data_IF_495623981650
#
_entry.id   IF_495623981650
#
_cell.length_a   1.000
_cell.length_b   1.000
_cell.length_c   1.000
_cell.angle_alpha   90.00
_cell.angle_beta   90.00
_cell.angle_gamma   90.00
#
_symmetry.space_group_name_H-M   'P 1'
#
loop_
_entity.id
_entity.type
_entity.pdbx_description
1 polymer ?
#
# COMPACT_ATOMS: atom_id res chain seq x y z
N UNK A 1 -29.27 20.84 -29.11
CA UNK A 1 -28.64 21.65 -29.99
C UNK A 1 -27.66 23.37 -29.44
N UNK A 2 -27.89 23.75 -28.38
CA UNK A 2 -27.57 24.71 -27.70
C UNK A 2 -26.62 23.96 -26.73
N UNK A 3 -27.13 23.00 -25.79
CA UNK A 3 -25.82 22.17 -24.70
C UNK A 3 -24.75 21.47 -25.86
N UNK A 4 -24.99 21.12 -26.96
CA UNK A 4 -23.83 20.51 -27.98
C UNK A 4 -22.88 21.62 -28.26
N UNK A 5 -23.64 23.11 -28.57
CA UNK A 5 -22.85 24.40 -29.09
C UNK A 5 -21.85 24.80 -27.23
N UNK A 6 -22.52 24.58 -26.73
CA UNK A 6 -21.97 25.17 -25.19
C UNK A 6 -20.87 24.16 -24.86
N UNK A 7 -20.93 22.55 -25.03
CA UNK A 7 -20.26 22.11 -25.07
C UNK A 7 -18.52 21.99 -25.64
N UNK A 8 -19.04 22.40 -27.15
CA UNK A 8 -17.83 22.45 -27.97
C UNK A 8 -16.86 23.67 -27.89
N UNK A 9 -17.44 25.30 -27.65
CA UNK A 9 -17.26 26.46 -27.32
C UNK A 9 -16.90 26.83 -26.29
N UNK A 10 -16.98 26.28 -25.03
CA UNK A 10 -16.63 26.60 -23.45
C UNK A 10 -15.45 25.82 -22.74
N UNK A 11 -15.22 25.66 -21.70
CA UNK A 11 -14.57 24.81 -20.80
C UNK A 11 -15.85 24.04 -20.11
N UNK A 12 -16.89 23.77 -20.43
CA UNK A 12 -17.77 22.77 -19.78
C UNK A 12 -17.05 21.28 -20.30
N UNK A 13 -16.43 21.23 -20.92
CA UNK A 13 -16.09 19.87 -21.55
C UNK A 13 -14.56 20.12 -21.98
N UNK A 14 -13.40 19.28 -21.58
CA UNK A 14 -12.00 19.24 -21.53
C UNK A 14 -11.82 18.12 -21.50
N UNK A 15 -10.28 18.13 -22.61
CA UNK A 15 -10.22 16.67 -22.85
C UNK A 15 -8.79 16.87 -21.77
N UNK A 16 -8.62 15.57 -21.14
CA UNK A 16 -7.19 15.62 -20.41
C UNK A 16 -6.12 14.60 -20.93
N UNK A 17 -5.38 14.60 -21.34
CA UNK A 17 -3.96 13.76 -21.74
C UNK A 17 -3.22 12.97 -20.59
N UNK A 18 -3.68 11.66 -20.99
CA UNK A 18 -3.00 11.27 -19.58
C UNK A 18 -1.40 10.29 -20.30
N UNK A 19 -0.80 10.82 -19.37
CA UNK A 19 0.83 10.21 -19.88
C UNK A 19 1.59 9.96 -18.44
N UNK A 20 1.48 8.19 -18.65
CA UNK A 20 2.06 8.23 -16.69
C UNK A 20 3.50 7.54 -17.05
N UNK A 21 4.45 8.50 -17.17
CA UNK A 21 5.49 8.77 -16.41
C UNK A 21 6.20 8.65 -15.23
N UNK A 22 7.17 7.78 -14.81
CA UNK A 22 7.61 7.61 -13.55
C UNK A 22 9.38 7.12 -13.94
N UNK A 23 9.72 7.46 -12.85
CA UNK A 23 11.24 7.01 -12.22
C UNK A 23 11.38 5.51 -12.08
N UNK A 24 11.60 4.39 -13.18
CA UNK A 24 11.96 3.39 -12.50
C UNK A 24 13.40 3.53 -13.11
N UNK A 25 14.31 3.13 -11.39
CA UNK A 25 15.98 2.30 -10.80
C UNK A 25 16.53 4.25 -11.56
N UNK A 26 15.68 5.28 -10.56
CA UNK A 26 16.69 6.62 -11.23
C UNK A 26 16.13 7.20 -12.55
N UNK A 27 15.65 6.07 -13.74
CA UNK A 27 15.50 7.01 -15.24
C UNK A 27 14.04 6.89 -15.51
N UNK A 28 14.02 8.29 -16.21
CA UNK A 28 12.39 8.15 -16.43
C UNK A 28 11.98 7.18 -17.63
N UNK A 29 10.76 6.80 -17.65
CA UNK A 29 10.51 5.73 -18.17
C UNK A 29 8.68 5.75 -18.48
N UNK A 30 8.10 5.38 -19.48
CA UNK A 30 7.09 5.39 -19.85
C UNK A 30 6.27 3.98 -19.05
N UNK A 31 5.50 3.78 -18.65
CA UNK A 31 4.99 3.15 -17.42
C UNK A 31 3.61 3.00 -17.71
N UNK A 32 3.46 1.35 -17.68
CA UNK A 32 1.51 1.34 -17.81
C UNK A 32 1.37 0.34 -16.26
N UNK A 33 0.06 0.64 -16.13
CA UNK A 33 -0.93 0.35 -14.69
C UNK A 33 -0.03 -0.89 -14.21
N UNK A 34 -0.19 -2.14 -14.99
CA UNK A 34 1.11 -3.25 -14.60
C UNK A 34 2.10 -2.72 -13.98
N UNK A 35 2.81 -2.26 -14.53
CA UNK A 35 4.25 -2.58 -14.02
C UNK A 35 4.41 -1.42 -12.49
N UNK A 36 3.25 -0.10 -12.39
CA UNK A 36 3.34 0.60 -11.26
C UNK A 36 3.02 -0.03 -10.36
N UNK A 37 2.33 -1.26 -10.08
CA UNK A 37 1.40 -2.15 -9.37
C UNK A 37 2.31 -3.21 -8.90
N UNK A 38 2.80 -3.90 -9.59
CA UNK A 38 4.34 -4.93 -9.49
C UNK A 38 5.39 -4.35 -9.14
N UNK A 39 5.53 -2.75 -8.97
CA UNK A 39 7.12 -2.00 -8.42
C UNK A 39 6.15 -1.56 -6.87
N UNK A 40 5.21 -1.53 -6.64
CA UNK A 40 4.41 -0.98 -5.49
C UNK A 40 4.38 -2.39 -4.61
N UNK A 41 4.15 -3.69 -5.26
CA UNK A 41 3.98 -4.82 -4.51
C UNK A 41 5.20 -5.71 -4.18
N UNK A 42 6.16 -4.97 -5.44
CA UNK A 42 7.83 -5.74 -4.62
C UNK A 42 8.29 -4.89 -3.72
N UNK A 43 7.89 -3.66 -3.75
CA UNK A 43 8.64 -2.75 -2.70
C UNK A 43 7.75 -2.92 -1.18
N UNK A 44 6.56 -3.00 -0.98
CA UNK A 44 5.83 -3.35 -0.15
C UNK A 44 6.63 -4.88 0.51
N UNK A 45 6.70 -6.06 -0.09
CA UNK A 45 7.07 -7.04 -0.11
C UNK A 45 8.59 -6.69 0.84
N UNK A 46 9.27 -6.70 -0.14
CA UNK A 46 10.66 -5.82 0.61
C UNK A 46 10.69 -4.92 1.62
N UNK A 47 9.76 -4.25 2.33
CA UNK A 47 9.36 -3.28 3.17
C UNK A 47 9.15 -4.22 4.08
N UNK A 48 8.13 -5.44 4.34
CA UNK A 48 7.74 -6.38 4.86
C UNK A 48 8.82 -7.02 5.37
N UNK A 49 9.78 -7.51 4.52
CA UNK A 49 11.19 -8.58 5.08
C UNK A 49 12.02 -7.59 5.68
N UNK A 50 12.37 -6.49 5.31
CA UNK A 50 13.31 -5.37 6.17
C UNK A 50 12.95 -5.07 7.85
N UNK A 51 11.36 -4.97 7.72
CA UNK A 51 11.07 -4.76 9.11
C UNK A 51 10.89 -6.48 9.80
N UNK A 52 10.61 -7.54 9.54
CA UNK A 52 10.70 -8.81 10.32
C UNK A 52 11.81 -9.11 10.75
N UNK A 53 13.47 -8.86 9.15
CA UNK A 53 14.58 -8.99 9.57
C UNK A 53 15.06 -7.86 10.99
N UNK A 54 14.59 -6.71 11.11
CA UNK A 54 15.09 -5.84 12.22
C UNK A 54 13.95 -6.69 13.23
N UNK A 55 12.80 -6.70 13.73
CA UNK A 55 12.16 -7.01 14.25
C UNK A 55 13.25 -8.82 15.12
N UNK A 56 13.44 -9.34 14.02
CA UNK A 56 13.85 -10.83 14.48
C UNK A 56 15.43 -10.87 14.98
N UNK A 57 16.07 -9.77 14.32
CA UNK A 57 17.66 -9.48 15.11
C UNK A 57 17.69 -9.07 16.27
N UNK A 58 16.36 -8.42 16.68
CA UNK A 58 16.17 -7.56 17.95
C UNK A 58 15.38 -8.40 18.87
N UNK A 59 14.98 -9.30 18.63
CA UNK A 59 14.29 -10.59 19.59
C UNK A 59 15.71 -11.34 19.47
N UNK A 60 15.69 -12.09 18.49
CA UNK A 60 17.60 -13.26 19.01
C UNK A 60 18.55 -11.70 20.12
N UNK A 61 18.80 -10.64 19.92
CA UNK A 61 19.57 -9.71 20.44
C UNK A 61 19.12 -9.96 22.22
N UNK A 62 18.04 -9.76 21.98
CA UNK A 62 17.18 -9.73 23.83
C UNK A 62 17.01 -11.29 24.10
N UNK A 63 16.79 -12.33 23.28
CA UNK A 63 16.79 -13.89 24.06
C UNK A 63 18.18 -14.14 24.41
N UNK A 64 19.36 -13.58 23.38
CA UNK A 64 20.45 -13.73 23.89
C UNK A 64 21.11 -13.75 25.31
N UNK A 65 20.36 -12.78 25.59
CA UNK A 65 20.69 -11.98 26.97
C UNK A 65 20.01 -12.51 28.04
N UNK A 66 18.63 -12.84 28.05
CA UNK A 66 17.47 -13.03 28.54
C UNK A 66 18.04 -15.29 29.25
N UNK A 67 18.32 -15.91 28.34
CA UNK A 67 18.94 -16.92 28.51
C UNK A 67 20.17 -16.85 29.17
N UNK A 68 21.21 -16.18 29.18
CA UNK A 68 22.14 -16.19 29.87
C UNK A 68 21.56 -16.06 31.37
N UNK A 69 20.76 -15.31 31.81
CA UNK A 69 20.51 -14.81 32.51
C UNK A 69 19.49 -15.54 33.78
N UNK A 70 18.61 -16.86 33.09
CA UNK A 70 18.06 -18.02 33.21
C UNK A 70 19.03 -19.15 33.83
N UNK A 71 20.22 -18.96 32.96
CA UNK A 71 21.21 -19.89 33.29
C UNK A 71 22.27 -19.61 34.59
N UNK A 72 22.33 -18.56 34.67
CA UNK A 72 22.84 -17.86 36.08
C UNK A 72 21.82 -17.91 37.27
N UNK A 73 20.61 -17.88 37.24
CA UNK A 73 19.67 -17.50 38.04
C UNK A 73 19.32 -18.99 38.55
N UNK A 74 19.90 -20.61 37.39
CA UNK A 74 19.68 -21.62 38.21
C UNK A 74 20.69 -22.37 38.96
N UNK A 75 22.31 -21.77 38.45
CA UNK A 75 23.35 -21.58 39.24
C UNK A 75 23.98 -20.63 40.06
N UNK A 76 23.11 -19.81 40.68
CA UNK A 76 23.22 -18.53 40.98
C UNK A 76 24.67 -18.31 42.44
N UNK A 77 24.20 -19.63 43.01
CA UNK A 77 25.59 -19.87 44.48
C UNK A 77 26.86 -20.31 43.87
N UNK A 78 27.05 -20.82 42.55
CA UNK A 78 28.36 -20.58 41.98
C UNK A 78 28.91 -19.47 41.56
N UNK A 79 27.77 -19.07 40.52
CA UNK A 79 28.01 -17.57 40.18
C UNK A 79 28.25 -16.49 40.92
N UNK A 80 27.84 -16.00 42.39
CA UNK A 80 27.93 -15.67 43.38
C UNK A 80 29.62 -15.71 44.16
N UNK A 81 29.85 -17.08 43.86
CA UNK A 81 31.40 -17.01 45.02
C UNK A 81 32.19 -17.05 43.95
N UNK A 82 32.16 -17.50 42.11
CA UNK A 82 33.25 -17.47 41.74
C UNK A 82 33.39 -15.39 41.50
N UNK A 83 32.18 -14.55 41.79
CA UNK A 83 32.47 -12.86 41.30
C UNK A 83 33.20 -12.61 42.67
N UNK A 84 32.86 -12.94 43.51
CA UNK A 84 33.11 -12.77 45.01
C UNK A 84 34.78 -13.33 45.26
N UNK A 85 35.23 -13.95 44.72
CA UNK A 85 36.84 -14.66 44.51
C UNK A 85 37.74 -13.76 43.52
N UNK A 86 36.91 -13.07 42.51
CA UNK A 86 37.76 -12.34 41.92
C UNK A 86 37.79 -10.92 42.34
N UNK A 87 39.06 -10.40 41.89
CA UNK A 87 40.02 -8.82 42.40
C UNK A 87 39.41 -8.11 42.00
N UNK A 88 39.04 -8.07 40.55
CA UNK A 88 38.30 -6.99 39.78
C UNK A 88 36.98 -7.38 38.78
N UNK A 89 36.46 -6.42 38.13
CA UNK A 89 35.17 -6.47 37.33
C UNK A 89 35.56 -7.35 36.17
N UNK A 90 36.51 -7.03 35.47
CA UNK A 90 37.37 -7.87 34.50
C UNK A 90 37.69 -8.85 34.91
N UNK A 91 38.32 -9.66 36.10
CA UNK A 91 38.31 -10.52 36.18
C UNK A 91 37.41 -11.49 36.49
N UNK A 92 36.21 -10.91 36.80
CA UNK A 92 34.46 -11.41 37.55
C UNK A 92 34.67 -11.78 35.84
N UNK A 93 34.39 -11.36 34.91
CA UNK A 93 34.00 -11.16 33.26
C UNK A 93 34.43 -12.33 32.77
N UNK A 94 35.62 -12.78 33.10
CA UNK A 94 36.61 -13.17 31.99
C UNK A 94 36.17 -14.65 32.84
N UNK A 95 35.74 -14.94 34.36
CA UNK A 95 35.64 -16.17 34.74
C UNK A 95 34.41 -16.74 34.26
N UNK A 96 33.46 -15.59 34.24
CA UNK A 96 32.27 -16.10 34.22
C UNK A 96 32.15 -16.30 32.38
N UNK A 97 32.79 -16.07 31.46
CA UNK A 97 32.97 -16.03 30.40
C UNK A 97 33.54 -17.62 29.87
N UNK A 98 34.72 -18.04 30.66
CA UNK A 98 35.28 -19.33 30.79
C UNK A 98 34.70 -20.47 30.99
N UNK A 99 33.74 -19.73 32.11
CA UNK A 99 32.84 -20.40 33.11
C UNK A 99 31.69 -21.73 32.24
N UNK A 100 31.41 -20.67 31.78
CA UNK A 100 29.38 -20.74 31.01
C UNK A 100 29.45 -20.26 29.81
N UNK A 101 30.71 -20.62 28.84
CA UNK A 101 31.00 -19.68 27.48
C UNK A 101 30.00 -18.93 27.41
N UNK A 102 30.01 -17.86 28.10
CA UNK A 102 29.01 -16.48 27.60
C UNK A 102 30.11 -15.51 26.79
N UNK A 103 29.21 -14.82 26.27
CA UNK A 103 30.16 -13.79 25.17
C UNK A 103 29.76 -12.32 26.27
N UNK A 104 30.98 -11.39 25.22
CA UNK A 104 31.58 -10.53 26.51
C UNK A 104 29.92 -9.75 26.94
N UNK A 105 28.95 -9.40 26.23
CA UNK A 105 27.80 -8.89 26.18
C UNK A 105 27.34 -9.34 27.68
N UNK A 106 26.72 -11.14 27.24
CA UNK A 106 25.91 -11.97 28.43
C UNK A 106 26.58 -11.41 29.51
N UNK A 107 28.07 -11.67 29.73
CA UNK A 107 28.78 -11.91 31.07
C UNK A 107 28.39 -10.10 31.73
N UNK A 108 28.44 -8.89 30.85
CA UNK A 108 28.56 -7.85 31.28
C UNK A 108 26.98 -7.78 31.69
N UNK A 109 26.04 -8.08 31.40
CA UNK A 109 24.65 -8.04 31.74
C UNK A 109 24.34 -9.01 32.73
N UNK A 110 25.07 -9.80 33.07
CA UNK A 110 25.18 -10.71 34.35
C UNK A 110 25.94 -9.65 35.56
N UNK A 111 26.41 -9.16 35.19
CA UNK A 111 27.47 -8.42 35.77
C UNK A 111 26.40 -6.80 36.85
N UNK A 112 25.71 -6.47 35.87
CA UNK A 112 24.96 -5.54 35.60
C UNK A 112 23.20 -6.27 36.34
N UNK A 113 23.47 -7.13 37.08
CA UNK A 113 22.22 -7.87 37.59
C UNK A 113 21.74 -7.03 38.31
N UNK A 114 20.55 -6.74 39.31
CA UNK A 114 19.94 -6.77 40.42
C UNK A 114 19.88 -7.52 41.34
N UNK A 115 20.06 -7.80 42.72
CA UNK A 115 19.76 -8.73 43.58
C UNK A 115 18.21 -8.96 43.72
N UNK A 116 17.28 -8.51 43.12
CA UNK A 116 16.16 -8.44 42.88
C UNK A 116 15.52 -9.50 41.93
N UNK A 117 16.13 -9.33 41.21
CA UNK A 117 15.81 -10.40 40.14
C UNK A 117 16.12 -11.95 40.60
N UNK A 118 16.95 -12.37 41.70
CA UNK A 118 16.58 -13.37 42.07
C UNK A 118 15.27 -13.63 42.94
N UNK A 119 14.31 -13.02 43.15
CA UNK A 119 13.34 -13.14 43.33
C UNK A 119 12.30 -14.29 42.40
N UNK A 120 11.03 -15.29 43.17
CA UNK A 120 10.92 -16.11 42.47
C UNK A 120 9.98 -15.96 40.86
N UNK A 121 9.28 -14.75 41.35
CA UNK A 121 8.17 -14.04 40.50
C UNK A 121 9.12 -13.36 39.44
N UNK A 122 10.13 -12.91 39.37
CA UNK A 122 10.98 -11.92 38.32
C UNK A 122 11.72 -13.37 37.67
N UNK A 123 12.52 -14.75 37.74
CA UNK A 123 13.00 -15.87 36.98
C UNK A 123 11.62 -16.29 36.35
N UNK A 124 10.70 -16.12 36.86
CA UNK A 124 9.05 -16.97 36.23
C UNK A 124 9.08 -15.85 34.77
N UNK A 125 9.12 -14.41 34.95
CA UNK A 125 8.90 -13.32 34.10
C UNK A 125 9.96 -13.65 33.13
N UNK A 126 11.18 -13.55 33.26
CA UNK A 126 12.22 -14.06 32.35
C UNK A 126 12.19 -15.33 31.47
N UNK A 127 11.89 -16.56 32.10
CA UNK A 127 11.27 -17.48 31.47
C UNK A 127 9.95 -17.94 30.41
N UNK A 128 8.98 -16.82 31.07
CA UNK A 128 7.87 -16.63 30.19
C UNK A 128 8.37 -15.22 28.95
N UNK A 129 9.27 -14.51 29.22
CA UNK A 129 9.62 -13.66 28.46
C UNK A 129 10.56 -14.48 27.58
N UNK A 130 11.53 -15.87 27.84
CA UNK A 130 12.19 -16.34 27.10
C UNK A 130 11.68 -17.00 25.76
N UNK A 131 10.35 -17.98 26.35
CA UNK A 131 9.20 -18.63 25.50
C UNK A 131 8.33 -17.53 24.94
N UNK A 132 8.02 -16.22 25.20
CA UNK A 132 7.58 -15.42 24.15
C UNK A 132 8.67 -14.95 22.84
N UNK A 133 9.62 -14.25 23.45
CA UNK A 133 10.68 -14.18 22.55
C UNK A 133 11.14 -15.59 21.43
N UNK A 134 10.91 -16.76 21.71
CA UNK A 134 11.30 -18.16 21.05
C UNK A 134 10.07 -17.85 20.22
N UNK A 135 8.68 -17.76 20.56
CA UNK A 135 7.75 -17.80 19.49
C UNK A 135 8.21 -16.41 18.66
N UNK A 136 7.98 -15.24 18.98
CA UNK A 136 8.44 -14.38 17.89
C UNK A 136 9.41 -14.54 17.06
N UNK A 137 10.54 -15.09 17.35
CA UNK A 137 11.68 -15.35 16.25
C UNK A 137 11.27 -16.26 15.26
N UNK A 138 10.66 -17.75 15.72
CA UNK A 138 10.07 -18.92 14.93
C UNK A 138 9.01 -18.37 13.60
N UNK A 139 8.00 -17.30 14.59
CA UNK A 139 6.57 -16.63 13.61
C UNK A 139 7.58 -15.99 12.62
N UNK A 140 8.66 -14.94 12.82
CA UNK A 140 9.27 -14.29 12.06
C UNK A 140 10.43 -14.93 10.49
N UNK A 141 10.94 -15.69 11.57
CA UNK A 141 11.82 -16.65 10.76
C UNK A 141 10.61 -17.32 9.60
N UNK A 142 9.12 -17.76 10.11
CA UNK A 142 8.61 -18.34 9.03
C UNK A 142 8.04 -17.50 8.17
N UNK A 143 7.84 -16.19 8.63
CA UNK A 143 7.51 -15.01 7.52
C UNK A 143 8.52 -14.85 6.68
N UNK A 144 9.59 -14.79 7.19
CA UNK A 144 10.86 -14.22 6.30
C UNK A 144 11.27 -15.49 5.03
N UNK A 145 11.16 -16.73 5.89
CA UNK A 145 11.11 -17.54 4.45
C UNK A 145 9.72 -18.18 3.52
N UNK A 146 8.70 -17.77 3.82
CA UNK A 146 7.13 -18.06 3.12
C UNK A 146 6.71 -16.70 2.07
N UNK A 147 7.00 -15.90 0.73
CA UNK A 147 6.79 -15.46 0.21
C UNK A 147 4.84 -15.30 0.31
N UNK A 148 4.18 -16.31 0.44
CA UNK A 148 2.62 -16.67 0.71
C UNK A 148 2.39 -16.29 1.88
N UNK A 149 3.38 -15.75 2.76
CA UNK A 149 2.77 -15.61 4.12
C UNK A 149 3.20 -13.82 4.10
N UNK A 150 4.19 -12.98 3.44
CA UNK A 150 4.50 -12.16 3.15
C UNK A 150 2.66 -11.14 2.77
N UNK A 151 2.68 -12.11 1.50
CA UNK A 151 1.56 -11.76 0.61
C UNK A 151 0.39 -11.57 1.13
N UNK A 152 -0.24 -12.72 2.81
CA UNK A 152 -1.50 -12.52 2.98
C UNK A 152 -1.40 -11.46 4.21
N UNK A 153 -0.11 -10.89 4.93
CA UNK A 153 -0.04 -9.98 5.71
C UNK A 153 0.34 -8.39 4.95
N UNK A 154 0.36 -8.32 3.44
CA UNK A 154 0.20 -7.26 2.68
C UNK A 154 -1.40 -6.99 2.66
N UNK A 155 -2.11 -8.32 1.74
CA UNK A 155 -3.38 -8.34 1.61
C UNK A 155 -4.13 -7.87 2.97
N UNK A 156 -4.16 -7.97 3.92
CA UNK A 156 -4.65 -8.19 5.50
C UNK A 156 -4.32 -6.72 5.51
N UNK A 157 -3.19 -6.16 5.47
CA UNK A 157 -3.06 -4.61 5.82
C UNK A 157 -3.44 -3.54 4.88
N UNK A 158 -3.76 -3.94 3.28
CA UNK A 158 -4.47 -3.23 2.46
C UNK A 158 -5.91 -3.07 2.33
N UNK A 159 -6.41 -4.35 3.20
CA UNK A 159 -8.47 -4.58 3.46
C UNK A 159 -8.13 -3.53 4.82
N UNK A 160 -7.51 -3.44 6.26
CA UNK A 160 -7.56 -2.42 7.05
C UNK A 160 -7.61 -1.28 6.43
N UNK A 161 -6.60 -0.57 5.73
CA UNK A 161 -6.04 0.62 5.23
C UNK A 161 -7.90 0.50 3.92
N UNK A 162 -7.82 -0.33 3.01
CA UNK A 162 -9.13 0.02 2.21
C UNK A 162 -10.34 0.23 3.65
N UNK A 163 -10.72 -0.19 4.57
CA UNK A 163 -11.80 0.09 5.68
C UNK A 163 -11.62 1.28 6.07
N UNK A 164 -10.66 1.68 6.66
CA UNK A 164 -10.35 2.88 7.20
C UNK A 164 -10.73 4.07 5.96
N UNK A 165 -9.69 4.36 5.15
CA UNK A 165 -9.54 5.31 4.38
C UNK A 165 -10.53 4.92 2.35
N UNK A 166 -11.72 4.26 2.87
CA UNK A 166 -12.60 4.03 1.63
C UNK A 166 -13.18 5.30 1.55
N UNK A 167 -13.90 5.82 0.32
CA UNK A 167 -14.89 6.72 -0.08
C UNK A 167 -15.66 6.29 -1.13
N UNK A 168 -16.79 6.58 -1.50
CA UNK A 168 -17.45 6.30 -2.28
C UNK A 168 -16.61 7.37 -3.73
N UNK A 169 -17.33 6.63 -4.78
CA UNK A 169 -17.00 7.20 -6.22
C UNK A 169 -17.61 8.28 -6.54
N UNK A 170 -17.25 9.45 -6.83
CA UNK A 170 -17.53 10.36 -7.02
C UNK A 170 -18.01 11.32 -8.28
N UNK A 171 -17.05 10.61 -9.28
CA UNK A 171 -17.17 10.60 -10.96
C UNK A 171 -18.13 9.71 -11.55
N UNK A 172 -18.96 9.80 -12.41
CA UNK A 172 -19.91 8.72 -13.53
C UNK A 172 -18.96 8.62 -14.57
N UNK A 173 -19.03 7.17 -14.96
CA UNK A 173 -18.40 7.17 -16.68
C UNK A 173 -19.99 6.75 -17.19
N UNK A 174 -19.59 7.55 -18.14
CA UNK A 174 -20.34 7.45 -19.40
C UNK A 174 -20.47 7.20 -20.42
N UNK A 175 -20.59 5.72 -20.97
CA UNK A 175 -19.71 5.17 -22.36
C UNK A 175 -20.42 5.22 -23.42
N UNK A 176 -21.66 5.75 -23.42
CA UNK A 176 -22.86 6.32 -24.65
C UNK A 176 -22.61 7.73 -25.14
N UNK A 177 -21.97 8.31 -24.47
CA UNK A 177 -21.34 9.77 -24.41
C UNK A 177 -20.85 10.05 -25.72
N UNK A 178 -21.34 10.83 -27.17
CA UNK A 178 -20.32 10.88 -27.94
C UNK A 178 -19.04 11.85 -27.97
N UNK A 179 -17.79 11.07 -27.68
CA UNK A 179 -16.79 11.36 -27.55
C UNK A 179 -16.14 12.78 -28.82
N UNK A 180 -16.86 13.18 -29.44
CA UNK A 180 -16.53 14.16 -30.32
C UNK A 180 -18.04 14.63 -30.58
N UNK A 181 -17.66 16.22 -31.02
CA UNK A 181 -19.17 16.27 -31.31
C UNK A 181 -18.73 16.43 -32.71
N UNK A 182 -19.59 16.13 -34.17
CA UNK A 182 -19.51 16.59 -35.35
C UNK A 182 -20.23 18.15 -35.71
N UNK A 183 -19.49 18.68 -36.30
CA UNK A 183 -20.50 20.17 -36.77
C UNK A 183 -21.64 19.90 -37.72
N UNK A 184 -21.95 18.47 -38.27
CA UNK A 184 -23.78 18.14 -37.89
C UNK A 184 -24.66 18.19 -37.37
N UNK A 185 -23.67 18.01 -35.71
CA UNK A 185 -24.75 17.67 -34.52
C UNK A 185 -25.08 19.09 -33.75
N UNK A 186 -24.46 20.12 -34.70
CA UNK A 186 -24.44 21.30 -33.97
C UNK A 186 -25.32 22.35 -35.18
N UNK A 187 -26.07 21.34 -36.06
CA UNK A 187 -26.73 22.11 -37.06
C UNK A 187 -28.20 21.62 -36.33
N UNK A 188 -29.41 22.91 -36.69
CA UNK A 188 -30.77 22.26 -36.28
C UNK A 188 -31.41 21.74 -37.59
N UNK A 189 -31.87 20.33 -36.68
CA UNK A 189 -32.71 19.73 -37.26
C UNK A 189 -33.90 20.35 -37.71
N UNK A 190 -34.44 21.23 -39.45
CA UNK A 190 -35.41 21.48 -39.19
C UNK A 190 -36.47 20.36 -40.35
N UNK A 191 -37.57 20.44 -40.08
CA UNK A 191 -38.56 19.85 -40.77
C UNK A 191 -38.85 20.84 -42.79
N UNK A 192 -38.16 19.98 -43.69
CA UNK A 192 -38.14 20.98 -44.55
C UNK A 192 -39.19 19.90 -45.68
N UNK A 193 -39.63 21.17 -46.22
CA UNK A 193 -40.71 20.32 -47.86
C UNK A 193 -39.80 20.10 -48.80
N UNK A 194 -39.36 19.14 -49.42
CA UNK A 194 -38.96 19.22 -50.72
C UNK A 194 -39.58 18.74 -51.80
N UNK A 195 -39.91 19.47 -52.67
CA UNK A 195 -40.89 19.89 -53.98
C UNK A 195 -39.86 19.88 -55.58
N UNK A 196 -40.05 18.26 -56.10
CA UNK A 196 -39.79 18.56 -57.48
C UNK A 196 -40.94 18.31 -58.57
N UNK A 197 -40.46 19.48 -59.59
CA UNK A 197 -41.55 19.32 -60.78
C UNK A 197 -41.46 18.63 -61.70
N UNK A 198 -42.38 18.48 -62.22
CA UNK A 198 -42.12 17.61 -63.60
C UNK A 198 -40.83 17.97 -64.64
N UNK A 199 -40.84 19.59 -64.55
CA UNK A 199 -39.82 20.20 -65.24
C UNK A 199 -38.14 19.95 -64.70
N UNK A 200 -38.22 18.98 -63.24
CA UNK A 200 -36.95 18.75 -62.63
C UNK A 200 -36.44 19.90 -61.88
N UNK A 201 -36.82 21.09 -61.55
CA UNK A 201 -36.94 22.66 -60.63
C UNK A 201 -37.46 21.33 -59.41
N UNK A 202 -35.93 21.44 -58.40
CA UNK A 202 -35.85 21.12 -56.48
C UNK A 202 -35.59 22.08 -56.16
N UNK A 203 -36.78 22.41 -55.24
CA UNK A 203 -36.79 23.42 -53.97
C UNK A 203 -37.25 22.60 -52.83
N UNK A 204 -36.41 23.19 -51.75
CA UNK A 204 -36.98 23.21 -50.07
C UNK A 204 -37.13 24.66 -49.65
N UNK A 205 -37.73 23.99 -48.84
CA UNK A 205 -38.75 25.47 -48.12
C UNK A 205 -39.41 24.88 -46.39
N UNK A 206 -38.93 25.63 -45.77
CA UNK A 206 -39.47 25.29 -44.42
C UNK A 206 -40.50 25.25 -43.86
N UNK A 207 -41.40 24.29 -43.20
CA UNK A 207 -42.59 23.61 -43.36
C UNK A 207 -43.67 24.85 -42.72
N UNK A 208 -42.82 25.43 -41.88
CA UNK A 208 -44.04 27.06 -41.05
C UNK A 208 -43.86 28.14 -42.65
N UNK A 209 -42.83 28.60 -43.17
CA UNK A 209 -43.32 28.78 -44.62
C UNK A 209 -44.68 28.57 -45.53
N UNK A 210 -44.23 27.10 -45.43
CA UNK A 210 -45.63 26.63 -45.79
C UNK A 210 -46.93 26.75 -45.54
N UNK A 211 -47.68 27.85 -46.10
CA UNK A 211 -48.79 28.13 -45.86
C UNK A 211 -49.60 27.05 -46.81
N UNK A 212 -50.42 26.45 -45.84
CA UNK A 212 -51.54 26.02 -47.15
C UNK A 212 -53.10 26.85 -46.90
N UNK A 213 -52.91 27.49 -48.20
CA UNK A 213 -54.10 28.57 -48.26
C UNK A 213 -55.51 27.30 -48.67
N UNK A 214 -56.42 27.64 -47.61
CA UNK A 214 -57.65 26.69 -48.15
C UNK A 214 -57.75 27.54 -49.64
N UNK A 215 -58.42 26.22 -50.64
CA UNK A 215 -59.30 26.43 -51.66
C UNK A 215 -59.26 27.76 -52.60
N UNK A 216 -58.45 27.89 -53.55
CA UNK A 216 -58.64 28.43 -54.92
C UNK A 216 -57.77 29.39 -55.33
N UNK A 217 -56.56 29.30 -54.96
CA UNK A 217 -55.40 30.57 -55.53
C UNK A 217 -54.34 29.82 -55.46
N UNK A 218 -53.35 30.12 -56.30
CA UNK A 218 -51.96 29.69 -56.43
C UNK A 218 -51.40 30.42 -55.70
N UNK A 219 -50.58 30.16 -54.63
CA UNK A 219 -49.46 31.08 -53.69
C UNK A 219 -48.55 30.08 -53.96
N UNK A 220 -47.30 31.26 -53.91
CA UNK A 220 -45.54 30.62 -54.19
C UNK A 220 -45.45 29.58 -53.06
#
# INVERSE_FOLDING_TARGET
IILNKLYKNSQLRISFGINMVALVEKTPQLVSLKQILEAFFNFRIEVINRQKSFELKKASARKHLVTALITILKDIEIAIKLIKNSTDVKEAQSKLMQRYNFDEIQSKAILEMSLQRLANQETQKLITEEKNLNQEILECQSIIDCQKKKERILEKELLEMKKKYQDDRKTTLNFDAPLNFEDEDLIEKKPIIITITNKGYIKSMDIDTYKQQKRGGQGV
#
